data_IF_784964096704
#
_entry.id   IF_784964096704
#
_cell.length_a   1.000
_cell.length_b   1.000
_cell.length_c   1.000
_cell.angle_alpha   90.00
_cell.angle_beta   90.00
_cell.angle_gamma   90.00
#
_symmetry.space_group_name_H-M   'P 1'
#
loop_
_entity.id
_entity.type
_entity.pdbx_description
1 polymer ?
#
# COMPACT_ATOMS: atom_id res chain seq x y z
N UNK A 1 -16.20 -8.17 -13.83
CA UNK A 1 -15.69 -7.10 -13.64
C UNK A 1 -15.62 -6.81 -12.68
N UNK A 2 -14.35 -7.51 -11.38
CA UNK A 2 -14.67 -7.12 -9.84
C UNK A 2 -13.69 -6.30 -9.76
N UNK A 3 -14.55 -5.15 -9.04
CA UNK A 3 -14.35 -3.62 -8.73
C UNK A 3 -13.91 -3.80 -7.33
N UNK A 4 -12.69 -3.40 -7.01
CA UNK A 4 -12.31 -3.56 -5.23
C UNK A 4 -12.27 -2.44 -4.62
N UNK A 5 -13.08 -2.27 -3.75
CA UNK A 5 -13.38 -0.90 -3.43
C UNK A 5 -12.14 -0.90 -1.76
N UNK A 6 -11.03 -0.12 -2.06
CA UNK A 6 -10.45 0.15 -1.38
C UNK A 6 -10.50 0.82 -0.07
N UNK A 7 -10.12 0.72 0.99
CA UNK A 7 -10.73 1.26 2.18
C UNK A 7 -9.24 1.88 2.76
N UNK A 8 -9.49 2.96 3.39
CA UNK A 8 -8.23 3.59 4.70
C UNK A 8 -8.57 3.83 5.68
N UNK A 9 -7.83 2.76 6.73
CA UNK A 9 -8.41 3.11 8.62
C UNK A 9 -7.15 3.62 8.41
N UNK A 10 -7.07 4.69 9.07
CA UNK A 10 -5.78 5.47 9.25
C UNK A 10 -5.47 5.31 10.96
N UNK A 11 -6.57 4.88 11.23
CA UNK A 11 -6.15 4.88 13.02
C UNK A 11 -4.73 3.63 13.17
N UNK A 12 -5.45 2.38 11.81
CA UNK A 12 -4.78 1.56 12.03
C UNK A 12 -3.33 0.98 11.26
N UNK A 13 -3.04 2.18 10.50
CA UNK A 13 -2.40 2.54 9.18
C UNK A 13 -2.17 1.46 8.58
N UNK A 14 -3.25 1.22 7.41
CA UNK A 14 -3.77 0.25 6.72
C UNK A 14 -4.70 0.73 5.59
N UNK A 15 -4.31 -0.28 4.36
CA UNK A 15 -5.60 -0.24 3.63
C UNK A 15 -5.89 -1.38 3.36
N UNK A 16 -7.52 -1.67 3.08
CA UNK A 16 -7.73 -2.71 2.73
C UNK A 16 -8.93 -2.78 2.21
N UNK A 17 -9.16 -4.19 1.20
CA UNK A 17 -10.53 -4.59 0.80
C UNK A 17 -10.93 -5.55 1.34
N UNK A 18 -12.18 -5.63 1.23
CA UNK A 18 -13.25 -6.58 2.27
C UNK A 18 -13.25 -7.84 0.94
N UNK A 19 -13.36 -8.81 0.82
CA UNK A 19 -13.49 -9.62 -0.18
C UNK A 19 -15.01 -10.45 0.17
N UNK A 20 -15.30 -11.45 -0.98
CA UNK A 20 -16.52 -12.13 -0.54
C UNK A 20 -16.77 -13.04 0.07
N UNK A 21 -15.77 -13.53 0.60
CA UNK A 21 -15.74 -14.23 1.22
C UNK A 21 -15.37 -13.81 2.95
N UNK A 22 -15.68 -13.32 2.81
CA UNK A 22 -15.34 -12.30 4.61
C UNK A 22 -14.31 -12.02 4.79
N UNK A 23 -12.90 -12.46 3.90
CA UNK A 23 -11.81 -12.25 4.23
C UNK A 23 -10.99 -10.51 3.70
N UNK A 24 -10.15 -10.06 4.34
CA UNK A 24 -9.71 -9.31 3.43
C UNK A 24 -8.61 -8.83 3.60
N UNK A 25 -7.86 -8.69 2.17
CA UNK A 25 -6.77 -8.19 1.70
C UNK A 25 -6.49 -6.88 2.35
N UNK A 26 -4.74 -6.30 3.04
CA UNK A 26 -4.60 -5.44 3.02
C UNK A 26 -3.00 -4.85 2.76
N UNK A 27 -2.74 -3.76 3.28
CA UNK A 27 -1.59 -3.41 3.45
C UNK A 27 -1.46 -2.58 4.26
N UNK A 28 -0.34 -2.78 4.85
CA UNK A 28 -0.02 -2.06 6.40
C UNK A 28 1.19 -1.47 6.26
N UNK A 29 0.86 0.11 6.78
CA UNK A 29 2.13 0.94 6.68
C UNK A 29 2.33 1.74 7.80
N UNK A 30 3.67 2.42 7.94
CA UNK A 30 3.95 3.11 9.20
C UNK A 30 4.60 4.77 8.52
N UNK A 31 3.48 5.85 8.97
CA UNK A 31 3.90 7.15 8.70
C UNK A 31 4.63 7.76 9.90
N UNK A 32 5.84 8.28 9.64
CA UNK A 32 7.06 9.26 10.58
C UNK A 32 7.30 10.24 9.95
N UNK A 33 8.00 11.06 10.71
CA UNK A 33 8.40 12.17 10.86
C UNK A 33 7.87 13.41 11.66
N UNK A 34 8.23 14.39 11.65
CA UNK A 34 7.80 15.28 12.58
C UNK A 34 7.87 17.00 11.84
N UNK A 35 7.56 18.21 12.92
CA UNK A 35 8.07 19.39 11.68
C UNK A 35 9.42 19.54 11.54
N UNK A 36 10.65 18.82 11.91
CA UNK A 36 12.04 18.80 11.52
C UNK A 36 12.93 17.99 10.98
N UNK A 37 11.66 17.07 10.85
CA UNK A 37 12.29 15.73 9.99
C UNK A 37 11.20 15.81 8.79
N UNK A 38 11.93 15.15 7.73
CA UNK A 38 10.53 14.78 6.64
C UNK A 38 9.73 13.86 6.48
N UNK A 39 8.69 13.89 6.47
CA UNK A 39 7.52 12.93 6.09
C UNK A 39 7.62 11.87 5.70
N UNK A 40 7.68 10.19 6.02
CA UNK A 40 7.58 9.12 5.00
C UNK A 40 6.25 8.17 5.53
N UNK A 41 6.29 7.51 4.36
CA UNK A 41 5.43 6.75 4.46
C UNK A 41 6.43 5.15 4.18
N UNK A 42 6.19 4.64 4.93
CA UNK A 42 6.81 3.16 4.85
C UNK A 42 5.65 1.86 4.77
N UNK A 43 5.96 1.24 3.83
CA UNK A 43 4.68 -0.07 3.83
C UNK A 43 5.74 -0.95 3.94
N UNK A 44 5.45 -2.10 5.48
CA UNK A 44 5.61 -2.85 6.02
C UNK A 44 5.47 -4.25 5.31
N UNK A 45 4.35 -4.25 5.31
CA UNK A 45 3.48 -5.54 5.27
C UNK A 45 2.60 -5.54 4.53
N UNK A 46 2.33 -6.76 3.37
CA UNK A 46 0.76 -7.27 2.31
C UNK A 46 0.40 -8.34 2.33
N UNK A 47 -0.73 -8.53 2.55
CA UNK A 47 -1.42 -9.67 3.08
C UNK A 47 -2.55 -10.11 1.90
N UNK A 48 -2.72 -10.65 0.94
CA UNK A 48 -3.44 -11.58 0.42
C UNK A 48 -4.10 -12.82 0.11
N UNK A 49 -5.07 -13.65 1.19
CA UNK A 49 -5.92 -14.25 1.16
C UNK A 49 -5.33 -15.15 -0.16
N UNK A 50 -4.96 -16.47 0.34
CA UNK A 50 -4.51 -17.70 -1.18
C UNK A 50 -5.64 -17.29 -2.04
N UNK A 51 -6.94 -17.63 -1.35
CA UNK A 51 -8.16 -17.79 -2.78
C UNK A 51 -8.09 -16.79 -3.85
N UNK A 52 -7.61 -15.52 -3.12
CA UNK A 52 -7.12 -14.37 -4.12
C UNK A 52 -6.04 -14.02 -4.61
N UNK A 53 -4.92 -14.98 -4.56
CA UNK A 53 -3.95 -14.26 -5.00
C UNK A 53 -3.97 -14.81 -6.44
N UNK A 54 -2.72 -13.69 -7.29
CA UNK A 54 -3.12 -13.78 -8.52
C UNK A 54 -3.69 -13.00 -9.45
N UNK A 55 -4.49 -12.59 -8.71
CA UNK A 55 -5.77 -11.63 -9.40
C UNK A 55 -5.14 -9.68 -9.35
N UNK A 56 -3.74 -9.99 -9.01
CA UNK A 56 -3.19 -8.18 -8.88
C UNK A 56 -3.77 -7.28 -7.61
N UNK A 57 -4.61 -8.07 -6.89
CA UNK A 57 -5.11 -7.41 -5.33
C UNK A 57 -3.86 -6.71 -4.79
N UNK A 58 -3.13 -7.18 -4.42
CA UNK A 58 -1.58 -6.70 -3.98
C UNK A 58 -1.08 -5.63 -4.41
N UNK A 59 -0.84 -5.54 -6.09
CA UNK A 59 -0.07 -4.25 -6.60
C UNK A 59 -1.34 -3.13 -6.41
N UNK A 60 -2.68 -3.60 -6.54
CA UNK A 60 -3.60 -1.94 -6.74
C UNK A 60 -3.54 -1.54 -5.05
N UNK A 61 -3.52 -2.69 -4.00
CA UNK A 61 -3.16 -2.23 -3.00
C UNK A 61 -2.08 -1.28 -2.52
N UNK A 62 -0.60 -1.65 -2.61
CA UNK A 62 0.35 -0.94 -2.74
C UNK A 62 0.37 0.24 -3.37
N UNK A 63 -0.34 0.16 -4.79
CA UNK A 63 -0.30 1.59 -5.44
C UNK A 63 -1.42 2.36 -5.05
N UNK A 64 -1.87 1.77 -4.70
CA UNK A 64 -2.94 3.31 -3.68
C UNK A 64 -2.47 3.94 -2.54
N UNK A 65 -1.90 3.18 -1.81
CA UNK A 65 -1.11 3.57 -0.76
C UNK A 65 0.25 4.21 -1.02
N UNK A 66 1.17 4.12 -2.22
CA UNK A 66 1.85 4.98 -2.78
C UNK A 66 1.25 6.35 -3.07
N UNK A 67 0.23 6.16 -3.83
CA UNK A 67 -0.85 7.86 -4.23
C UNK A 67 -1.29 8.41 -3.24
N UNK A 68 -1.75 7.67 -2.19
CA UNK A 68 -1.98 8.82 -1.13
C UNK A 68 -0.90 9.20 -0.66
N UNK A 69 0.08 8.63 -0.77
CA UNK A 69 1.53 9.29 -0.05
C UNK A 69 2.01 10.29 -1.19
N UNK A 70 1.72 10.60 -1.87
CA UNK A 70 2.61 11.22 -2.73
C UNK A 70 1.29 12.64 -2.45
N UNK A 71 -0.14 12.16 -2.59
CA UNK A 71 -0.94 13.55 -2.20
C UNK A 71 -0.71 13.82 -1.05
N UNK A 72 -0.07 13.01 -0.42
CA UNK A 72 0.15 14.10 1.10
C UNK A 72 1.58 14.64 1.15
N UNK A 73 2.35 14.48 0.03
CA UNK A 73 3.65 14.53 0.33
C UNK A 73 4.15 13.98 1.51
N UNK A 74 4.93 12.68 1.12
CA UNK A 74 5.43 11.65 1.71
C UNK A 74 6.38 11.14 1.17
N UNK A 75 7.46 10.98 1.69
CA UNK A 75 8.71 10.07 0.80
C UNK A 75 8.10 8.53 1.19
N UNK A 76 8.02 8.24 -0.12
CA UNK A 76 8.09 6.80 0.08
C UNK A 76 8.84 5.98 0.31
N UNK A 77 9.42 4.51 1.44
CA UNK A 77 9.81 3.83 1.83
C UNK A 77 9.21 2.55 1.35
N UNK A 78 9.93 1.44 1.26
CA UNK A 78 9.00 0.11 1.65
C UNK A 78 9.99 -1.19 2.52
N UNK A 79 9.79 -1.75 3.62
CA UNK A 79 10.59 -2.43 4.02
C UNK A 79 9.51 -3.79 3.78
N UNK A 80 8.72 -4.29 3.27
CA UNK A 80 8.23 -5.40 2.76
C UNK A 80 8.86 -5.65 1.27
N UNK A 81 9.07 -6.24 0.93
CA UNK A 81 9.84 -7.20 -0.38
C UNK A 81 9.11 -7.01 -1.91
N UNK A 82 7.83 -6.97 -1.89
CA UNK A 82 7.39 -7.22 -2.30
C UNK A 82 6.50 -5.43 -2.65
N UNK A 83 6.61 -4.56 -1.71
CA UNK A 83 6.15 -3.10 -1.87
C UNK A 83 7.22 -2.41 -2.32
N UNK A 84 8.90 -3.10 -2.16
CA UNK A 84 10.08 -2.12 -2.71
C UNK A 84 9.97 -2.53 -3.65
N UNK A 85 9.77 -3.94 -4.39
CA UNK A 85 9.95 -4.51 -5.88
C UNK A 85 8.97 -2.86 -6.29
N UNK A 86 7.91 -2.41 -6.40
CA UNK A 86 6.90 -2.01 -6.80
C UNK A 86 7.23 -0.60 -6.70
N UNK A 87 7.81 -0.35 -5.66
CA UNK A 87 8.02 1.50 -5.80
C UNK A 87 9.40 1.17 -6.70
N UNK A 88 10.39 0.03 -6.69
CA UNK A 88 11.55 0.19 -7.55
C UNK A 88 11.13 1.12 -9.11
N UNK A 89 9.85 -0.26 -9.44
CA UNK A 89 9.44 -0.14 -11.08
C UNK A 89 8.92 1.55 -11.39
N UNK A 90 8.30 1.73 -10.27
CA UNK A 90 7.56 3.19 -9.91
C UNK A 90 8.34 4.60 -9.65
N UNK A 91 9.73 4.38 -9.52
CA UNK A 91 10.65 5.48 -9.27
C UNK A 91 11.51 5.30 -11.46
N UNK A 92 11.51 3.94 -11.50
CA UNK A 92 12.31 3.91 -13.10
C UNK A 92 11.11 4.34 -14.09
N UNK A 93 10.11 4.36 -13.88
CA UNK A 93 8.87 4.88 -14.91
C UNK A 93 8.70 6.40 -14.86
N UNK A 94 9.13 6.89 -13.96
CA UNK A 94 8.84 8.41 -13.56
C UNK A 94 10.34 9.32 -14.45
N UNK A 95 11.24 8.28 -14.82
CA UNK A 95 12.46 9.57 -15.16
C UNK A 95 12.19 9.96 -16.62
#
# INVERSE_FOLDING_TARGET
>A
MTDYSIEHQEEESLFYVRLDDGQRAYVKYRRSGNESAVSQLDVWSTFVPESHRGKGLAAKLVKHSFDWADSEGLFLTASCWYAAKLLERRQQIQE
#
